data_IF_847539041333
#
_entry.id   IF_847539041333
#
_cell.length_a   1.000
_cell.length_b   1.000
_cell.length_c   1.000
_cell.angle_alpha   90.00
_cell.angle_beta   90.00
_cell.angle_gamma   90.00
#
_symmetry.space_group_name_H-M   'P 1'
#
loop_
_entity.id
_entity.type
_entity.pdbx_description
1 polymer ?
#
# COMPACT_ATOMS: atom_id res chain seq x y z
N UNK A 1 -28.67 -10.34 14.39
CA UNK A 1 -28.76 -10.74 13.19
C UNK A 1 -27.48 -10.36 12.40
N UNK A 2 -26.40 -11.35 12.34
CA UNK A 2 -25.23 -11.00 11.47
C UNK A 2 -25.49 -10.75 9.84
N UNK A 3 -25.17 -10.38 9.23
CA UNK A 3 -25.44 -10.43 7.90
C UNK A 3 -24.15 -10.79 7.28
N UNK A 4 -24.46 -11.83 6.85
CA UNK A 4 -23.58 -12.86 5.71
C UNK A 4 -22.54 -11.48 4.56
N UNK A 5 -21.60 -11.75 4.63
CA UNK A 5 -20.63 -11.29 3.20
C UNK A 5 -21.52 -11.31 2.49
N UNK A 6 -21.48 -10.72 1.52
CA UNK A 6 -21.85 -10.61 0.10
C UNK A 6 -20.61 -11.56 -1.07
N UNK A 7 -21.40 -12.79 -1.28
CA UNK A 7 -20.33 -13.44 -1.86
C UNK A 7 -20.35 -12.93 -3.57
N UNK A 8 -18.78 -11.93 -3.83
CA UNK A 8 -18.44 -11.39 -5.14
C UNK A 8 -18.27 -12.59 -6.00
N UNK A 9 -18.82 -13.43 -7.23
CA UNK A 9 -18.94 -13.99 -7.99
C UNK A 9 -17.34 -13.53 -9.00
N UNK A 10 -16.88 -12.49 -9.10
CA UNK A 10 -15.51 -12.14 -9.61
C UNK A 10 -14.39 -12.36 -8.94
N UNK A 11 -14.28 -12.63 -8.02
CA UNK A 11 -12.97 -13.13 -7.38
C UNK A 11 -13.38 -14.44 -7.15
N UNK A 12 -11.82 -15.09 -7.63
CA UNK A 12 -11.66 -16.60 -6.80
C UNK A 12 -11.60 -16.86 -5.03
N UNK A 13 -12.65 -17.67 -4.68
CA UNK A 13 -12.01 -17.76 -3.29
C UNK A 13 -11.27 -17.37 -2.47
N UNK A 14 -11.05 -16.78 -1.56
CA UNK A 14 -9.59 -16.30 -0.86
C UNK A 14 -9.08 -17.97 -0.42
N UNK A 15 -7.61 -18.49 -0.49
CA UNK A 15 -6.62 -19.09 -0.53
C UNK A 15 -7.14 -19.41 1.42
N UNK A 16 -7.71 -20.31 1.40
CA UNK A 16 -7.17 -20.76 2.91
C UNK A 16 -6.19 -20.75 3.35
N UNK A 17 -5.43 -19.73 4.19
CA UNK A 17 -4.61 -19.49 4.66
C UNK A 17 -5.07 -20.36 5.84
N UNK A 18 -4.59 -21.37 6.41
CA UNK A 18 -4.99 -21.91 7.79
C UNK A 18 -3.74 -20.84 8.33
N UNK A 19 -4.31 -20.49 9.37
CA UNK A 19 -3.29 -19.32 10.31
C UNK A 19 -2.03 -20.19 10.57
N UNK A 20 -1.16 -19.21 10.54
CA UNK A 20 0.38 -19.75 11.02
C UNK A 20 0.22 -20.55 12.45
N UNK A 21 -0.07 -21.10 12.83
CA UNK A 21 0.31 -21.65 14.26
C UNK A 21 0.50 -20.86 15.15
N UNK A 22 -0.41 -20.23 15.94
CA UNK A 22 -0.40 -19.09 16.64
C UNK A 22 1.08 -20.09 18.01
N UNK A 23 2.09 -19.49 17.35
CA UNK A 23 3.08 -19.68 18.14
C UNK A 23 2.51 -18.63 19.81
N UNK A 24 1.75 -19.41 20.63
CA UNK A 24 1.74 -18.39 21.94
C UNK A 24 2.95 -18.13 22.03
N UNK A 25 2.66 -16.75 22.67
CA UNK A 25 3.86 -15.51 23.01
C UNK A 25 3.83 -16.04 24.86
N UNK A 26 5.00 -17.16 24.40
CA UNK A 26 5.38 -17.84 25.41
C UNK A 26 6.12 -16.07 25.97
N UNK A 27 5.87 -14.95 26.97
CA UNK A 27 6.03 -14.21 27.12
C UNK A 27 7.52 -13.86 26.99
N UNK A 28 8.37 -12.66 26.29
CA UNK A 28 9.39 -12.78 26.89
C UNK A 28 10.05 -12.70 27.54
N UNK A 29 9.31 -12.77 28.56
CA UNK A 29 9.95 -13.01 30.17
C UNK A 29 10.26 -13.95 30.25
N UNK A 30 9.45 -15.21 29.74
CA UNK A 30 9.48 -16.80 30.09
C UNK A 30 11.18 -16.89 29.61
N UNK A 31 11.27 -16.74 28.14
CA UNK A 31 12.45 -16.63 27.19
C UNK A 31 13.46 -16.02 28.20
N UNK A 32 13.50 -15.49 28.85
CA UNK A 32 14.27 -14.25 29.38
C UNK A 32 14.87 -15.04 31.09
N UNK A 33 13.59 -15.50 31.36
CA UNK A 33 13.78 -16.28 32.88
C UNK A 33 14.73 -17.84 32.47
N UNK A 34 14.41 -18.43 31.30
CA UNK A 34 14.92 -19.70 30.43
C UNK A 34 16.32 -19.22 30.35
N UNK A 35 16.59 -18.45 29.75
CA UNK A 35 18.21 -17.92 29.64
C UNK A 35 18.93 -17.56 30.58
N UNK A 36 18.40 -17.06 31.63
CA UNK A 36 19.07 -16.90 32.92
C UNK A 36 19.02 -18.19 33.89
N UNK A 37 17.95 -18.79 33.78
CA UNK A 37 18.05 -20.06 34.61
C UNK A 37 19.48 -21.19 33.80
N UNK A 38 19.24 -21.21 32.54
CA UNK A 38 20.35 -22.16 31.33
C UNK A 38 21.82 -21.70 31.84
N UNK A 39 22.07 -20.27 32.40
CA UNK A 39 23.66 -19.78 32.58
C UNK A 39 23.80 -20.37 33.54
N UNK A 40 25.46 -21.10 33.79
CA UNK A 40 25.33 -22.00 34.53
C UNK A 40 26.25 -20.81 35.56
N UNK A 41 26.19 -20.83 37.07
CA UNK A 41 26.22 -19.85 37.78
C UNK A 41 28.08 -19.31 37.23
N UNK A 42 28.26 -18.25 37.28
CA UNK A 42 29.47 -17.67 36.60
C UNK A 42 30.35 -18.21 38.28
N UNK A 43 31.43 -19.39 37.44
CA UNK A 43 32.10 -19.67 38.35
C UNK A 43 32.89 -18.05 38.69
N UNK A 44 32.84 -18.17 40.37
CA UNK A 44 33.86 -17.37 40.95
C UNK A 44 35.13 -16.92 40.99
N UNK A 45 35.54 -17.96 40.00
CA UNK A 45 36.89 -17.94 39.66
C UNK A 45 37.74 -17.20 38.40
N UNK A 46 37.12 -16.66 38.00
CA UNK A 46 38.06 -15.64 36.63
C UNK A 46 38.53 -14.77 38.14
N UNK A 47 39.45 -14.92 38.21
CA UNK A 47 40.67 -14.51 39.21
C UNK A 47 40.97 -13.59 37.48
N UNK A 48 40.58 -12.15 37.43
CA UNK A 48 40.99 -10.83 37.12
C UNK A 48 42.53 -11.30 37.88
N UNK A 49 43.09 -11.08 35.91
CA UNK A 49 44.64 -11.48 36.37
C UNK A 49 44.81 -9.64 36.28
N UNK A 50 45.06 -9.14 37.30
CA UNK A 50 45.64 -8.40 37.55
C UNK A 50 46.96 -7.67 36.75
N UNK A 51 46.93 -7.48 35.14
CA UNK A 51 48.05 -7.16 34.52
C UNK A 51 48.11 -5.64 35.03
N UNK A 52 49.61 -5.37 34.92
CA UNK A 52 50.17 -3.89 35.19
C UNK A 52 49.48 -3.12 34.40
N UNK A 53 49.02 -1.68 34.84
CA UNK A 53 48.28 -0.73 35.00
C UNK A 53 48.44 -0.75 33.20
N UNK A 54 47.43 -0.84 32.26
CA UNK A 54 47.79 -0.37 30.64
C UNK A 54 47.94 0.73 30.69
N UNK A 55 48.98 1.33 29.92
CA UNK A 55 49.10 2.68 29.55
C UNK A 55 47.66 3.37 29.42
N UNK A 56 46.98 4.50 29.84
CA UNK A 56 46.11 5.47 29.63
C UNK A 56 46.60 5.67 28.44
N UNK A 57 45.97 6.01 27.20
CA UNK A 57 45.84 7.14 26.06
C UNK A 57 45.80 8.45 26.80
N UNK A 58 45.16 8.97 27.60
CA UNK A 58 44.56 10.42 28.51
C UNK A 58 45.61 10.56 29.07
N UNK A 59 46.06 9.74 30.24
CA UNK A 59 47.75 10.10 31.07
C UNK A 59 49.14 9.90 29.85
N UNK A 60 49.21 9.52 28.79
CA UNK A 60 50.28 9.54 27.40
C UNK A 60 50.14 11.11 26.96
N UNK A 61 48.58 11.88 26.57
CA UNK A 61 48.70 12.53 26.69
C UNK A 61 48.76 13.80 27.41
N UNK A 62 48.97 13.66 28.52
CA UNK A 62 48.72 14.60 29.68
C UNK A 62 50.40 14.53 29.75
N UNK A 63 51.00 13.67 29.93
CA UNK A 63 52.60 13.19 29.74
C UNK A 63 53.42 13.93 28.60
N UNK A 64 52.69 13.77 27.59
CA UNK A 64 53.66 14.51 26.02
C UNK A 64 53.46 16.39 26.42
N UNK A 65 52.04 16.24 26.99
CA UNK A 65 51.89 18.02 27.00
C UNK A 65 52.89 18.70 27.66
N UNK A 66 52.70 17.77 29.26
CA UNK A 66 53.84 18.56 29.79
C UNK A 66 55.43 18.22 29.56
N UNK A 67 55.68 17.47 28.83
CA UNK A 67 56.75 17.43 28.42
C UNK A 67 57.04 18.52 27.38
N UNK A 68 56.08 19.14 26.51
CA UNK A 68 56.40 19.93 25.78
C UNK A 68 56.22 21.06 26.31
N UNK A 69 55.62 21.38 27.20
CA UNK A 69 55.89 23.22 28.13
C UNK A 69 57.22 22.91 28.98
N UNK A 70 57.79 21.41 29.09
CA UNK A 70 59.08 21.64 30.03
C UNK A 70 60.06 21.76 28.77
N UNK A 71 60.48 21.57 27.89
CA UNK A 71 60.82 21.83 26.46
C UNK A 71 61.16 22.96 26.23
N UNK A 72 59.70 23.99 26.19
CA UNK A 72 59.29 25.15 25.60
C UNK A 72 59.91 25.78 26.81
N UNK A 73 60.14 25.34 28.15
CA UNK A 73 60.22 26.10 29.30
C UNK A 73 62.00 26.31 29.92
N UNK A 74 62.76 24.64 29.27
CA UNK A 74 64.19 24.80 29.30
C UNK A 74 64.87 25.37 27.63
N UNK A 75 63.92 25.88 26.52
CA UNK A 75 64.96 27.26 25.38
C UNK A 75 64.39 28.38 26.04
N UNK A 76 63.09 28.96 26.44
CA UNK A 76 63.42 29.95 27.74
C UNK A 76 64.48 30.42 28.77
N UNK A 77 64.44 29.32 29.44
CA UNK A 77 65.18 29.63 30.62
C UNK A 77 67.05 29.77 30.18
N UNK A 78 67.38 29.09 28.90
CA UNK A 78 68.79 29.13 28.32
C UNK A 78 68.82 30.21 27.29
N UNK A 79 67.69 30.77 26.96
CA UNK A 79 68.03 32.30 25.92
C UNK A 79 68.11 33.54 26.92
N UNK A 80 67.45 33.35 28.21
CA UNK A 80 67.78 34.34 29.22
C UNK A 80 69.23 34.37 29.90
N UNK A 81 69.64 33.01 30.43
CA UNK A 81 71.04 32.33 30.60
C UNK A 81 71.64 33.32 29.90
N UNK A 82 71.94 33.07 28.48
CA UNK A 82 72.78 33.49 27.27
C UNK A 82 72.63 35.03 27.00
N UNK A 83 71.63 35.67 27.47
CA UNK A 83 71.42 37.00 27.71
C UNK A 83 72.50 37.51 28.79
N UNK A 84 71.83 36.79 30.01
CA UNK A 84 72.34 37.18 31.40
C UNK A 84 74.09 37.52 31.69
N UNK A 85 74.66 36.50 30.63
CA UNK A 85 76.25 36.11 31.02
C UNK A 85 76.70 36.93 30.09
N UNK A 86 76.30 37.47 28.80
CA UNK A 86 76.59 38.62 27.77
C UNK A 86 76.73 39.97 28.33
N UNK A 87 75.56 40.22 29.37
CA UNK A 87 75.29 41.17 30.12
C UNK A 87 75.75 41.32 31.57
N UNK A 88 76.20 40.75 32.24
CA UNK A 88 77.46 40.96 33.36
C UNK A 88 78.29 39.05 33.41
N UNK A 89 79.80 39.66 33.44
CA UNK A 89 80.81 38.70 33.27
C UNK A 89 80.84 38.29 34.86
N UNK A 90 80.50 39.08 35.70
CA UNK A 90 80.87 38.83 37.53
C UNK A 90 79.34 37.88 37.61
N UNK A 91 78.20 37.61 36.97
CA UNK A 91 77.31 36.91 37.75
C UNK A 91 77.58 35.33 37.69
N UNK A 92 76.91 35.20 39.23
CA UNK A 92 77.37 33.57 39.42
C UNK A 92 75.96 32.98 39.00
N UNK A 93 76.36 31.91 37.87
CA UNK A 93 75.32 31.04 36.86
C UNK A 93 74.64 30.38 38.04
N UNK A 94 75.55 30.11 38.62
CA UNK A 94 75.66 28.25 39.37
C UNK A 94 74.24 27.76 39.48
N UNK A 95 73.60 28.57 40.43
CA UNK A 95 71.72 28.02 40.78
C UNK A 95 70.87 27.90 39.58
N UNK A 96 71.16 28.83 38.65
CA UNK A 96 70.30 28.69 36.96
C UNK A 96 70.45 27.78 35.82
N UNK A 97 71.69 27.59 36.02
CA UNK A 97 72.39 26.18 35.73
C UNK A 97 71.92 24.45 36.07
N UNK A 98 72.55 24.84 37.69
CA UNK A 98 71.52 23.83 38.29
C UNK A 98 70.27 23.56 37.93
N UNK A 99 69.41 24.70 37.77
CA UNK A 99 68.07 24.64 37.09
C UNK A 99 67.78 23.55 35.98
N UNK A 100 68.38 24.35 34.67
CA UNK A 100 68.40 23.87 33.42
C UNK A 100 68.99 22.11 33.65
N UNK A 101 69.99 21.74 34.71
CA UNK A 101 70.25 20.83 34.99
C UNK A 101 69.33 19.92 35.17
N UNK A 102 68.74 20.12 35.79
CA UNK A 102 67.52 19.24 36.85
C UNK A 102 66.32 19.46 35.56
N UNK A 103 65.85 20.39 35.17
CA UNK A 103 65.44 20.09 33.75
C UNK A 103 65.70 19.28 32.89
N UNK A 104 66.53 19.73 32.68
CA UNK A 104 67.25 18.75 31.39
C UNK A 104 67.32 16.78 31.74
N UNK A 105 67.45 16.85 33.15
CA UNK A 105 67.15 15.25 33.70
C UNK A 105 65.74 14.84 33.80
N UNK A 106 65.19 15.73 33.55
CA UNK A 106 63.25 15.37 33.75
C UNK A 106 62.93 14.97 32.52
N UNK A 107 63.27 15.94 31.44
CA UNK A 107 62.80 15.82 30.15
C UNK A 107 63.36 14.35 29.22
N UNK A 108 64.76 14.43 29.55
CA UNK A 108 65.36 12.83 29.58
C UNK A 108 65.04 11.66 29.89
N UNK A 109 64.48 11.64 31.05
CA UNK A 109 63.74 10.76 32.12
C UNK A 109 61.70 10.32 31.52
N UNK A 110 61.67 11.50 31.33
CA UNK A 110 60.24 11.51 30.44
C UNK A 110 60.45 10.73 28.60
N UNK A 111 61.54 11.15 28.25
CA UNK A 111 62.06 11.14 27.07
C UNK A 111 61.70 9.09 26.94
N UNK A 112 63.02 8.70 27.94
CA UNK A 112 62.90 7.19 27.77
C UNK A 112 61.65 6.50 28.16
N UNK A 113 60.98 6.86 29.26
CA UNK A 113 59.52 6.42 29.71
C UNK A 113 58.39 6.11 28.44
N UNK A 114 59.14 7.84 27.63
CA UNK A 114 57.63 7.68 26.48
C UNK A 114 58.44 7.25 25.28
N UNK A 115 59.41 6.80 24.95
CA UNK A 115 60.12 5.89 23.82
C UNK A 115 60.10 4.32 24.02
N UNK A 116 59.37 3.98 25.37
CA UNK A 116 59.76 2.49 25.56
C UNK A 116 58.39 1.98 24.28
N UNK A 117 59.45 1.04 23.43
CA UNK A 117 58.87 0.17 22.59
C UNK A 117 57.75 -0.61 22.41
N UNK A 118 57.83 -0.99 23.71
CA UNK A 118 56.75 -1.75 23.99
C UNK A 118 55.37 -1.49 24.84
N UNK A 119 55.46 0.25 25.20
CA UNK A 119 54.33 0.79 25.63
C UNK A 119 54.07 1.28 24.23
N UNK A 120 54.74 2.00 23.65
CA UNK A 120 54.25 2.59 22.11
C UNK A 120 53.39 1.35 21.07
N UNK A 121 53.81 -0.20 21.80
CA UNK A 121 53.15 -0.92 20.33
C UNK A 121 51.51 -1.15 21.08
N UNK A 122 51.67 -1.19 22.72
CA UNK A 122 50.71 -1.86 23.17
C UNK A 122 49.42 -0.27 23.09
N UNK A 123 50.37 1.10 23.04
CA UNK A 123 49.05 2.19 22.64
C UNK A 123 48.83 2.09 20.96
N UNK A 124 49.73 1.24 20.68
CA UNK A 124 49.09 0.98 18.43
C UNK A 124 48.17 0.72 18.63
N UNK A 125 48.08 -0.96 19.34
CA UNK A 125 47.05 -1.68 19.30
C UNK A 125 45.40 -1.31 20.04
N UNK A 126 45.94 -0.57 20.95
CA UNK A 126 44.80 0.72 21.48
C UNK A 126 44.13 1.33 20.70
N UNK A 127 45.20 2.21 19.94
CA UNK A 127 44.57 3.25 18.68
C UNK A 127 43.47 2.78 17.50
N UNK A 128 44.10 1.31 17.31
CA UNK A 128 43.76 0.55 16.12
C UNK A 128 42.62 -0.21 16.50
N UNK A 129 42.36 -0.52 17.66
CA UNK A 129 41.04 -0.89 18.70
C UNK A 129 40.04 0.10 18.34
N UNK A 130 39.96 1.11 18.63
CA UNK A 130 39.10 2.42 19.14
C UNK A 130 39.36 3.02 17.70
N UNK A 131 39.75 3.00 16.44
CA UNK A 131 39.63 3.34 15.10
C UNK A 131 38.62 2.18 14.13
N UNK A 132 39.28 1.08 14.54
CA UNK A 132 38.21 0.04 14.38
C UNK A 132 36.79 -0.15 14.74
N UNK A 133 36.42 0.46 16.16
CA UNK A 133 35.38 0.61 16.66
C UNK A 133 34.48 2.15 16.09
N UNK A 134 35.17 2.85 16.38
CA UNK A 134 34.68 4.13 15.67
C UNK A 134 34.18 3.77 13.93
N UNK A 135 34.79 3.16 13.52
CA UNK A 135 34.55 3.05 11.69
C UNK A 135 33.35 1.34 12.09
N UNK A 136 33.08 1.02 12.92
CA UNK A 136 32.03 0.08 12.66
C UNK A 136 30.82 1.02 13.19
N UNK A 137 31.16 1.65 14.10
CA UNK A 137 29.78 2.54 14.67
C UNK A 137 29.47 3.71 13.76
N UNK A 138 30.08 4.45 12.75
CA UNK A 138 29.88 4.57 11.69
C UNK A 138 29.16 4.14 10.83
N UNK A 139 29.94 2.73 10.38
CA UNK A 139 28.70 1.96 9.42
C UNK A 139 27.64 1.73 10.21
N UNK A 140 27.33 1.38 11.13
CA UNK A 140 25.94 0.56 12.04
C UNK A 140 25.01 1.76 12.14
N UNK A 141 25.54 3.25 12.11
CA UNK A 141 24.81 4.26 12.26
C UNK A 141 24.62 4.48 11.54
N UNK A 142 24.86 4.45 9.98
CA UNK A 142 24.16 4.78 9.03
C UNK A 142 23.46 4.22 8.40
N UNK A 143 23.22 2.57 8.83
CA UNK A 143 22.53 1.15 8.06
C UNK A 143 21.52 1.87 8.90
N UNK A 144 21.83 1.77 10.02
CA UNK A 144 19.97 2.35 11.11
C UNK A 144 19.29 3.69 10.53
N UNK A 145 20.32 4.59 10.01
CA UNK A 145 19.73 5.68 9.38
C UNK A 145 19.10 5.52 8.30
N UNK A 146 19.59 4.48 7.87
CA UNK A 146 19.17 4.36 5.48
C UNK A 146 17.49 3.04 5.81
N UNK A 147 17.65 2.37 7.22
CA UNK A 147 16.50 1.91 7.28
C UNK A 147 15.43 2.27 8.00
N UNK A 148 15.66 3.93 8.77
CA UNK A 148 14.64 4.40 9.67
C UNK A 148 14.28 5.05 7.86
N UNK A 149 14.90 5.88 7.46
CA UNK A 149 14.52 6.64 6.12
C UNK A 149 13.58 5.69 5.22
N UNK A 150 13.79 4.51 5.05
CA UNK A 150 13.53 3.37 4.07
C UNK A 150 11.96 3.06 4.87
N UNK A 151 11.77 2.77 6.14
CA UNK A 151 10.92 2.51 6.51
C UNK A 151 9.81 3.54 7.28
N UNK A 152 10.22 4.78 7.00
CA UNK A 152 9.22 6.03 6.99
C UNK A 152 8.35 5.86 5.23
N UNK A 153 9.52 6.02 4.70
CA UNK A 153 8.85 5.88 3.26
C UNK A 153 7.77 5.16 2.87
N UNK A 154 8.13 4.00 2.99
CA UNK A 154 7.13 2.79 3.12
C UNK A 154 5.54 3.60 3.60
N UNK A 155 5.86 3.34 5.29
CA UNK A 155 4.70 3.84 5.99
C UNK A 155 4.12 5.27 5.12
N UNK A 156 5.09 6.27 4.59
CA UNK A 156 4.01 7.30 4.23
C UNK A 156 3.80 6.85 2.67
N UNK A 157 4.08 6.12 1.81
CA UNK A 157 3.56 5.21 0.49
C UNK A 157 2.23 4.30 1.07
N UNK A 158 2.07 4.11 2.41
CA UNK A 158 0.90 3.52 2.67
C UNK A 158 0.00 3.73 3.27
N UNK A 159 0.22 5.06 3.53
CA UNK A 159 -0.63 6.21 3.95
C UNK A 159 -1.38 6.91 2.83
N UNK A 160 -0.44 7.22 1.78
CA UNK A 160 -0.89 7.63 0.78
C UNK A 160 -1.97 6.61 0.05
N UNK A 161 -1.88 5.24 -0.33
CA UNK A 161 -2.67 4.23 -0.73
C UNK A 161 -3.86 4.28 0.03
N UNK A 162 -3.63 4.19 1.46
CA UNK A 162 -4.63 4.25 2.37
C UNK A 162 -6.23 5.59 2.00
N UNK A 163 -5.52 6.92 1.86
CA UNK A 163 -5.82 7.87 1.64
C UNK A 163 -6.57 8.10 0.29
N UNK A 164 -5.69 7.43 -1.07
CA UNK A 164 -6.56 6.95 -2.01
C UNK A 164 -7.42 6.34 -1.87
N UNK A 165 -7.50 5.37 -1.47
CA UNK A 165 -8.08 3.99 -1.69
C UNK A 165 -9.71 4.63 -0.30
N UNK A 166 -9.65 5.32 0.62
CA UNK A 166 -10.74 6.27 1.29
C UNK A 166 -11.23 7.60 0.41
N UNK A 167 -10.64 7.59 -0.34
CA UNK A 167 -11.04 9.03 -1.57
C UNK A 167 -12.02 8.17 -2.26
N UNK A 168 -11.62 6.86 -3.16
CA UNK A 168 -12.43 6.43 -3.68
C UNK A 168 -13.65 5.85 -3.16
N UNK A 169 -13.16 5.24 -2.60
CA UNK A 169 -14.43 4.83 -1.50
C UNK A 169 -15.75 6.01 -1.11
N UNK A 170 -14.97 7.37 -0.51
CA UNK A 170 -16.19 8.39 -0.38
C UNK A 170 -16.66 8.62 -1.67
N UNK A 171 -15.96 8.68 -2.71
CA UNK A 171 -16.84 9.11 -3.97
C UNK A 171 -17.59 7.85 -4.10
N UNK A 172 -17.60 6.89 -4.22
CA UNK A 172 -18.69 5.84 -4.25
C UNK A 172 -19.55 6.08 -3.33
N UNK A 173 -20.07 6.16 -2.08
CA UNK A 173 -20.69 6.43 -1.23
C UNK A 173 -21.26 7.81 -1.87
N UNK A 174 -20.88 8.76 -2.53
CA UNK A 174 -21.40 9.97 -2.95
C UNK A 174 -22.25 9.98 -4.11
N UNK A 175 -21.59 9.27 -4.95
CA UNK A 175 -22.43 8.72 -6.33
C UNK A 175 -23.73 7.88 -5.67
N UNK A 176 -23.56 7.10 -5.17
CA UNK A 176 -24.79 5.94 -4.66
C UNK A 176 -26.32 7.09 -3.89
N UNK A 177 -25.49 7.81 -3.00
CA UNK A 177 -26.44 9.15 -2.05
C UNK A 177 -27.02 9.67 -3.34
N UNK A 178 -25.90 10.15 -4.47
CA UNK A 178 -26.59 11.06 -5.46
C UNK A 178 -27.98 10.27 -6.30
N UNK A 179 -27.68 9.05 -6.34
CA UNK A 179 -28.19 8.12 -7.44
C UNK A 179 -29.78 7.87 -6.65
N UNK A 180 -29.46 8.15 -4.98
CA UNK A 180 -31.15 7.70 -4.10
C UNK A 180 -31.52 8.99 -4.03
N UNK A 181 -31.00 10.18 -3.70
CA UNK A 181 -31.50 11.56 -4.09
C UNK A 181 -32.49 11.38 -5.29
N UNK A 182 -32.03 11.25 -6.78
CA UNK A 182 -32.43 11.26 -7.76
C UNK A 182 -33.86 9.97 -7.93
N UNK A 183 -33.80 9.20 -7.48
CA UNK A 183 -34.80 8.16 -7.16
C UNK A 183 -35.86 9.09 -6.24
N UNK A 184 -35.89 9.70 -5.08
CA UNK A 184 -36.40 10.25 -4.07
C UNK A 184 -37.07 11.45 -5.17
N UNK A 185 -36.17 12.25 -5.64
CA UNK A 185 -37.17 13.23 -6.08
C UNK A 185 -37.62 12.51 -7.59
N UNK A 186 -37.40 11.23 -8.53
CA UNK A 186 -38.36 11.30 -9.32
C UNK A 186 -39.84 10.33 -8.28
N UNK A 187 -39.70 9.92 -7.57
CA UNK A 187 -40.79 8.76 -6.81
C UNK A 187 -41.88 10.42 -6.19
N UNK A 188 -41.25 11.64 -5.82
CA UNK A 188 -41.82 13.01 -5.52
C UNK A 188 -42.42 13.20 -6.34
N UNK A 189 -42.02 13.62 -7.79
CA UNK A 189 -42.70 14.30 -9.10
C UNK A 189 -43.49 13.59 -9.36
N UNK A 190 -43.58 11.68 -9.13
CA UNK A 190 -44.56 10.99 -9.49
C UNK A 190 -45.46 11.62 -8.73
N UNK A 191 -45.59 11.45 -7.58
CA UNK A 191 -46.57 11.71 -6.99
C UNK A 191 -47.56 12.95 -7.61
N UNK A 192 -46.98 14.14 -7.43
CA UNK A 192 -47.33 15.55 -8.21
C UNK A 192 -48.09 14.95 -9.33
N UNK A 193 -47.33 14.22 -10.67
CA UNK A 193 -47.90 13.88 -11.89
C UNK A 193 -49.45 13.18 -11.55
N UNK A 194 -49.69 12.03 -10.74
CA UNK A 194 -50.56 11.90 -10.40
C UNK A 194 -51.93 12.20 -10.05
N UNK A 195 -51.66 13.92 -8.83
CA UNK A 195 -52.11 14.45 -8.55
C UNK A 195 -52.80 15.22 -9.92
N UNK A 196 -52.14 15.71 -10.52
CA UNK A 196 -52.51 16.62 -12.13
C UNK A 196 -52.46 15.98 -13.24
N UNK A 197 -53.12 14.11 -13.33
CA UNK A 197 -53.29 13.40 -14.00
C UNK A 197 -55.05 13.56 -13.56
N UNK A 198 -55.43 13.20 -12.24
CA UNK A 198 -56.58 13.36 -11.78
C UNK A 198 -56.66 14.39 -11.61
N UNK A 199 -56.43 15.78 -11.32
CA UNK A 199 -56.82 17.09 -11.58
C UNK A 199 -57.89 16.98 -13.35
N UNK A 200 -57.00 16.85 -14.16
CA UNK A 200 -57.36 16.70 -15.94
C UNK A 200 -58.41 16.02 -15.72
N UNK A 201 -58.20 14.49 -15.60
CA UNK A 201 -59.51 14.02 -15.54
C UNK A 201 -60.82 14.43 -15.15
N UNK A 202 -60.78 14.36 -13.86
CA UNK A 202 -62.13 15.41 -13.05
C UNK A 202 -62.64 16.60 -13.92
N UNK A 203 -61.55 17.52 -15.14
CA UNK A 203 -62.41 18.59 -15.47
C UNK A 203 -62.71 18.01 -17.05
N UNK A 204 -62.17 16.60 -17.25
CA UNK A 204 -62.27 16.48 -18.27
C UNK A 204 -64.15 15.64 -18.24
N UNK A 205 -64.04 15.04 -16.94
CA UNK A 205 -65.49 14.31 -16.93
C UNK A 205 -66.72 15.65 -17.02
N UNK A 206 -66.08 16.78 -16.43
CA UNK A 206 -67.06 17.74 -15.84
C UNK A 206 -67.68 18.53 -17.51
N UNK A 207 -66.55 19.01 -18.32
CA UNK A 207 -66.58 18.93 -19.85
C UNK A 207 -67.66 18.30 -20.41
N UNK A 208 -67.34 17.04 -20.27
CA UNK A 208 -68.67 15.63 -20.96
C UNK A 208 -70.19 16.01 -20.59
N UNK A 209 -70.22 15.97 -19.32
CA UNK A 209 -71.49 16.51 -18.50
C UNK A 209 -72.00 17.54 -18.80
N UNK A 210 -71.18 18.80 -19.04
CA UNK A 210 -72.10 19.96 -19.44
C UNK A 210 -72.69 19.70 -20.82
N UNK A 211 -71.77 18.98 -21.86
CA UNK A 211 -71.67 18.73 -23.06
C UNK A 211 -72.94 17.96 -23.37
N UNK A 212 -73.30 16.99 -22.58
CA UNK A 212 -74.87 16.20 -22.66
C UNK A 212 -75.55 17.05 -21.67
N UNK A 213 -75.38 18.07 -21.52
CA UNK A 213 -76.45 18.43 -21.04
C UNK A 213 -77.47 20.30 -22.42
N UNK A 214 -78.81 19.27 -22.43
CA UNK A 214 -79.38 19.84 -23.35
C UNK A 214 -79.94 21.43 -23.67
N UNK A 215 -79.17 22.08 -22.71
CA UNK A 215 -79.22 23.40 -22.60
C UNK A 215 -78.58 25.02 -22.92
N UNK A 216 -77.56 24.05 -23.29
CA UNK A 216 -76.15 25.00 -23.79
C UNK A 216 -76.31 25.82 -25.47
N UNK A 217 -76.12 26.60 -25.20
CA UNK A 217 -75.90 27.52 -26.78
C UNK A 217 -74.85 26.99 -27.47
N UNK A 218 -74.87 27.04 -28.83
CA UNK A 218 -73.61 26.63 -29.84
C UNK A 218 -72.41 26.69 -29.60
N UNK A 219 -72.22 28.16 -29.32
CA UNK A 219 -71.40 29.29 -28.75
C UNK A 219 -70.50 28.94 -27.66
N UNK A 220 -70.79 28.46 -26.69
CA UNK A 220 -70.55 27.60 -25.72
C UNK A 220 -70.32 26.69 -25.54
N UNK A 221 -71.14 25.22 -26.56
CA UNK A 221 -70.64 24.35 -26.91
C UNK A 221 -69.24 24.15 -27.58
N UNK A 222 -68.64 24.89 -28.28
CA UNK A 222 -67.78 25.37 -28.86
C UNK A 222 -66.71 25.64 -28.13
N UNK A 223 -66.76 26.21 -27.12
CA UNK A 223 -65.83 26.85 -26.16
C UNK A 223 -65.29 25.70 -25.20
N UNK A 224 -66.48 24.85 -24.58
CA UNK A 224 -66.45 23.80 -23.95
C UNK A 224 -65.50 22.88 -24.74
N UNK A 225 -66.03 22.51 -26.30
CA UNK A 225 -65.16 22.11 -27.04
C UNK A 225 -63.74 21.57 -27.03
N UNK A 226 -63.18 23.31 -26.92
CA UNK A 226 -62.14 23.76 -26.98
C UNK A 226 -61.53 23.40 -25.64
N UNK A 227 -62.01 24.16 -24.31
CA UNK A 227 -61.21 23.21 -23.07
C UNK A 227 -60.79 22.01 -22.70
N UNK A 228 -62.10 20.87 -23.70
CA UNK A 228 -61.84 19.83 -23.68
C UNK A 228 -60.65 19.27 -24.96
N UNK A 229 -60.04 19.82 -25.85
CA UNK A 229 -59.16 19.90 -26.54
C UNK A 229 -57.86 19.92 -25.14
N UNK A 230 -58.00 20.96 -24.89
CA UNK A 230 -56.74 22.14 -23.87
C UNK A 230 -56.67 21.07 -23.38
N UNK A 231 -57.43 20.13 -21.97
CA UNK A 231 -57.67 19.66 -21.09
C UNK A 231 -57.01 18.15 -21.76
N UNK A 232 -57.30 17.56 -22.91
CA UNK A 232 -56.78 16.44 -23.16
C UNK A 232 -55.54 16.32 -23.73
N UNK A 233 -54.99 17.60 -24.54
CA UNK A 233 -53.48 17.43 -24.42
C UNK A 233 -52.74 17.64 -22.99
N UNK A 234 -53.01 18.46 -21.71
CA UNK A 234 -52.51 18.07 -20.74
C UNK A 234 -52.58 16.94 -19.87
N UNK A 235 -53.32 16.49 -20.15
CA UNK A 235 -53.79 14.76 -19.80
C UNK A 235 -52.93 13.91 -20.43
N UNK A 236 -52.57 14.15 -21.82
CA UNK A 236 -51.48 13.29 -22.64
C UNK A 236 -50.31 13.48 -22.04
N UNK A 237 -49.89 14.91 -21.87
CA UNK A 237 -48.14 15.19 -21.43
C UNK A 237 -48.26 14.41 -20.01
N UNK A 238 -49.14 14.50 -19.02
CA UNK A 238 -49.10 13.61 -17.62
C UNK A 238 -48.73 12.27 -18.12
N UNK A 239 -49.35 12.19 -18.82
CA UNK A 239 -49.18 9.92 -19.22
C UNK A 239 -47.62 10.41 -19.76
N UNK A 240 -47.61 10.88 -20.40
CA UNK A 240 -45.98 10.87 -21.26
C UNK A 240 -45.31 10.58 -19.91
N UNK A 241 -45.40 12.04 -19.33
CA UNK A 241 -44.25 12.08 -17.79
C UNK A 241 -43.80 10.87 -17.00
N UNK A 242 -45.51 10.47 -16.66
CA UNK A 242 -45.74 9.55 -15.62
C UNK A 242 -44.86 8.26 -16.23
N UNK A 243 -44.96 7.91 -17.48
CA UNK A 243 -43.99 6.61 -18.16
C UNK A 243 -42.46 6.92 -18.41
N UNK A 244 -42.13 8.38 -18.34
CA UNK A 244 -40.73 8.84 -18.23
C UNK A 244 -40.14 8.51 -16.83
N UNK A 245 -40.88 8.88 -15.68
CA UNK A 245 -40.58 8.86 -14.28
C UNK A 245 -40.53 7.18 -14.09
N UNK A 246 -41.57 6.33 -14.50
CA UNK A 246 -41.67 5.16 -14.03
C UNK A 246 -40.60 4.38 -14.75
N UNK A 247 -39.97 4.82 -15.85
CA UNK A 247 -38.83 4.05 -16.66
C UNK A 247 -37.35 4.69 -15.99
N UNK A 248 -37.57 5.66 -15.10
CA UNK A 248 -36.46 6.17 -14.55
C UNK A 248 -36.41 4.87 -13.14
N UNK A 249 -37.96 4.77 -12.78
CA UNK A 249 -37.50 4.11 -11.50
C UNK A 249 -37.36 2.66 -11.53
N UNK A 250 -37.64 2.12 -12.62
CA UNK A 250 -38.02 0.71 -13.21
C UNK A 250 -36.06 0.30 -13.42
N UNK A 251 -35.99 1.10 -13.98
CA UNK A 251 -34.02 1.44 -14.62
C UNK A 251 -33.10 1.48 -13.28
N UNK A 252 -33.88 1.82 -11.64
CA UNK A 252 -33.03 1.81 -10.57
C UNK A 252 -33.91 0.41 -9.40
N UNK A 253 -34.95 -0.22 -9.66
CA UNK A 253 -35.04 -0.88 -8.85
C UNK A 253 -34.52 -1.74 -8.79
N UNK A 254 -34.13 -2.63 -7.52
CA UNK A 254 -32.97 -3.72 -7.31
C UNK A 254 -33.16 -5.13 -8.31
N UNK A 255 -34.95 -5.73 -8.52
CA UNK A 255 -35.12 -6.48 -9.36
C UNK A 255 -34.56 -6.48 -10.73
N UNK A 256 -34.37 -5.32 -11.15
CA UNK A 256 -34.58 -4.98 -12.04
C UNK A 256 -33.06 -4.94 -12.84
N UNK A 257 -32.38 -4.22 -11.35
CA UNK A 257 -30.81 -4.51 -11.60
C UNK A 257 -30.25 -5.55 -11.78
N UNK A 258 -30.56 -6.53 -10.77
CA UNK A 258 -30.45 -7.90 -11.02
C UNK A 258 -30.40 -8.95 -12.63
N UNK A 259 -31.78 -8.96 -12.96
CA UNK A 259 -31.91 -9.08 -14.11
C UNK A 259 -31.06 -8.70 -14.90
N UNK A 260 -30.58 -6.90 -15.24
CA UNK A 260 -29.58 -6.48 -16.20
C UNK A 260 -28.17 -7.38 -16.15
N UNK A 261 -28.02 -7.48 -14.46
CA UNK A 261 -26.63 -7.83 -14.61
C UNK A 261 -26.63 -9.24 -15.25
N UNK A 262 -27.52 -10.49 -14.50
CA UNK A 262 -27.82 -11.73 -15.02
C UNK A 262 -27.71 -11.62 -16.36
N UNK A 263 -28.61 -10.35 -17.58
CA UNK A 263 -28.73 -10.44 -19.06
C UNK A 263 -27.55 -10.38 -19.39
N UNK A 264 -26.48 -8.60 -18.90
CA UNK A 264 -25.34 -8.75 -19.25
C UNK A 264 -24.19 -9.95 -19.14
N UNK A 265 -24.00 -10.81 -17.87
CA UNK A 265 -23.83 -12.41 -17.85
C UNK A 265 -24.08 -13.06 -18.91
N UNK A 266 -25.21 -13.49 -18.97
CA UNK A 266 -25.65 -14.19 -19.90
C UNK A 266 -25.05 -13.98 -21.50
N UNK A 267 -25.35 -12.41 -21.53
CA UNK A 267 -24.37 -12.30 -22.82
C UNK A 267 -23.13 -12.59 -23.45
N UNK A 268 -22.54 -12.40 -22.32
CA UNK A 268 -20.94 -12.38 -22.37
C UNK A 268 -20.37 -13.69 -22.30
N UNK A 269 -20.95 -14.56 -21.29
CA UNK A 269 -20.53 -16.02 -21.68
C UNK A 269 -21.36 -16.51 -22.46
N UNK A 270 -22.82 -16.69 -23.13
CA UNK A 270 -23.28 -17.57 -23.79
C UNK A 270 -23.57 -16.91 -25.26
N UNK A 271 -23.10 -15.55 -25.59
CA UNK A 271 -23.22 -14.82 -26.17
C UNK A 271 -25.07 -13.84 -26.81
N UNK A 272 -25.05 -13.48 -27.61
CA UNK A 272 -26.44 -12.85 -27.67
C UNK A 272 -27.36 -14.34 -27.69
N UNK A 273 -28.38 -14.09 -27.20
CA UNK A 273 -29.36 -15.07 -27.09
C UNK A 273 -29.67 -14.98 -28.32
N UNK A 274 -29.50 -16.49 -28.25
CA UNK A 274 -30.23 -17.42 -29.42
C UNK A 274 -31.20 -17.42 -30.21
N UNK A 275 -31.16 -16.31 -31.13
CA UNK A 275 -32.97 -15.84 -31.92
C UNK A 275 -33.73 -17.29 -31.72
N UNK A 276 -35.14 -17.03 -31.30
CA UNK A 276 -35.69 -17.85 -30.69
C UNK A 276 -36.17 -18.31 -32.47
N UNK A 277 -35.70 -17.88 -33.81
CA UNK A 277 -36.06 -18.56 -34.85
C UNK A 277 -34.90 -19.31 -35.12
N UNK A 278 -35.76 -20.55 -35.97
CA UNK A 278 -34.89 -21.76 -36.31
C UNK A 278 -34.15 -21.82 -37.38
N UNK A 279 -32.92 -21.08 -37.29
CA UNK A 279 -31.49 -20.62 -38.11
C UNK A 279 -30.59 -20.92 -37.39
N UNK A 280 -30.39 -21.35 -36.02
CA UNK A 280 -29.39 -21.20 -35.12
C UNK A 280 -28.71 -23.10 -35.17
N UNK A 281 -27.44 -23.28 -35.59
CA UNK A 281 -26.54 -24.56 -36.05
C UNK A 281 -26.98 -25.72 -34.97
N UNK A 282 -26.47 -25.26 -33.68
CA UNK A 282 -26.81 -25.69 -32.53
C UNK A 282 -28.35 -26.71 -32.20
N UNK A 283 -29.59 -25.64 -33.18
CA UNK A 283 -30.58 -25.87 -32.55
C UNK A 283 -31.30 -26.95 -33.70
N UNK A 284 -30.95 -26.95 -35.07
CA UNK A 284 -30.77 -27.50 -36.07
C UNK A 284 -30.17 -28.75 -36.59
N UNK A 285 -28.92 -29.36 -35.13
CA UNK A 285 -28.83 -30.21 -35.30
C UNK A 285 -28.93 -31.95 -35.20
N UNK A 286 -30.29 -31.56 -34.52
CA UNK A 286 -31.29 -32.66 -34.03
C UNK A 286 -31.94 -32.94 -35.52
N UNK A 287 -32.10 -32.10 -36.35
CA UNK A 287 -32.93 -32.41 -37.61
C UNK A 287 -32.07 -32.12 -38.61
N UNK A 288 -30.74 -31.59 -38.96
CA UNK A 288 -30.24 -31.52 -39.97
C UNK A 288 -28.92 -32.66 -39.77
N UNK A 289 -28.80 -33.51 -40.48
CA UNK A 289 -27.44 -34.53 -40.34
C UNK A 289 -26.12 -33.82 -40.72
N UNK A 290 -26.53 -32.68 -41.69
CA UNK A 290 -25.20 -32.33 -42.16
C UNK A 290 -24.74 -31.00 -41.58
N UNK A 291 -25.41 -30.49 -40.51
CA UNK A 291 -25.34 -29.41 -39.88
C UNK A 291 -24.89 -30.07 -38.15
N UNK A 292 -25.55 -31.43 -37.73
CA UNK A 292 -24.82 -32.26 -36.70
C UNK A 292 -23.20 -32.65 -37.11
N UNK A 293 -22.76 -32.45 -38.55
CA UNK A 293 -21.75 -33.36 -38.92
C UNK A 293 -20.67 -32.34 -38.82
N UNK A 294 -21.19 -30.83 -39.56
CA UNK A 294 -20.39 -29.65 -39.34
C UNK A 294 -20.01 -29.62 -38.16
N UNK A 295 -20.77 -29.44 -36.91
CA UNK A 295 -20.84 -29.26 -35.45
C UNK A 295 -19.70 -30.10 -35.01
N UNK A 296 -20.01 -31.20 -35.52
CA UNK A 296 -18.93 -32.29 -35.09
C UNK A 296 -17.95 -32.53 -35.40
N UNK A 297 -17.51 -31.69 -36.40
CA UNK A 297 -15.84 -31.42 -37.31
C UNK A 297 -15.27 -30.27 -36.96
N UNK A 298 -16.57 -29.20 -36.18
CA UNK A 298 -16.03 -27.98 -35.85
C UNK A 298 -15.42 -28.40 -34.21
N UNK A 299 -15.86 -28.96 -33.71
CA UNK A 299 -15.69 -29.70 -32.42
C UNK A 299 -14.03 -30.86 -32.57
N UNK A 300 -13.84 -31.39 -33.23
CA UNK A 300 -12.74 -32.12 -33.47
C UNK A 300 -12.07 -31.30 -33.95
N UNK A 301 -12.30 -30.49 -34.93
CA UNK A 301 -10.83 -29.83 -35.37
C UNK A 301 -10.14 -28.66 -34.18
N UNK A 302 -10.98 -28.35 -32.69
CA UNK A 302 -10.47 -28.38 -31.70
C UNK A 302 -9.71 -29.02 -30.90
N UNK A 303 -9.71 -30.11 -31.14
CA UNK A 303 -8.96 -31.74 -30.37
C UNK A 303 -7.85 -32.21 -31.18
N UNK A 304 -7.43 -31.66 -32.16
CA UNK A 304 -6.20 -31.84 -33.10
C UNK A 304 -5.48 -31.16 -32.79
N UNK A 305 -4.52 -30.49 -32.74
CA UNK A 305 -3.71 -29.90 -32.78
C UNK A 305 -3.26 -29.65 -34.36
N UNK A 306 -3.34 -28.65 -35.34
CA UNK A 306 -2.75 -28.82 -36.87
C UNK A 306 -1.37 -29.35 -36.71
N UNK A 307 -0.64 -28.64 -35.65
CA UNK A 307 1.04 -28.58 -36.24
C UNK A 307 1.68 -29.67 -35.08
N UNK A 308 0.69 -30.40 -34.37
CA UNK A 308 1.46 -31.35 -33.66
C UNK A 308 1.17 -32.99 -34.94
N UNK A 309 2.51 -33.54 -35.42
CA UNK A 309 2.45 -34.70 -36.11
C UNK A 309 2.05 -36.15 -35.04
N UNK A 310 1.77 -35.92 -34.30
CA UNK A 310 1.25 -37.14 -33.52
C UNK A 310 -0.25 -37.17 -32.82
N UNK A 311 -0.82 -38.40 -34.30
CA UNK A 311 -2.29 -38.58 -34.54
C UNK A 311 -3.26 -38.58 -32.96
N UNK A 312 -2.81 -38.27 -31.88
CA UNK A 312 -3.40 -38.64 -30.74
C UNK A 312 -4.14 -37.27 -30.27
N UNK A 313 -5.50 -37.24 -30.97
CA UNK A 313 -6.40 -35.86 -30.47
C UNK A 313 -6.55 -35.63 -28.97
N UNK A 314 -6.39 -34.54 -28.57
CA UNK A 314 -6.34 -34.22 -27.40
C UNK A 314 -7.22 -34.81 -26.31
N UNK A 315 -6.94 -35.68 -25.05
CA UNK A 315 -7.72 -36.07 -24.32
C UNK A 315 -8.13 -35.04 -23.28
N UNK A 316 -9.58 -34.85 -23.47
CA UNK A 316 -10.20 -33.87 -22.42
C UNK A 316 -9.21 -34.26 -21.06
N UNK A 317 -8.63 -32.86 -20.65
CA UNK A 317 -7.65 -32.51 -19.48
C UNK A 317 -8.70 -33.16 -18.14
N UNK A 318 -8.12 -34.30 -17.16
CA UNK A 318 -8.56 -34.73 -15.88
C UNK A 318 -7.80 -33.38 -14.93
N UNK A 319 -9.00 -32.97 -14.68
CA UNK A 319 -8.70 -31.48 -13.94
C UNK A 319 -8.58 -30.27 -14.29
N UNK A 320 -8.35 -29.23 -13.66
CA UNK A 320 -8.04 -28.06 -13.88
C UNK A 320 -6.83 -27.59 -14.75
N UNK A 321 -7.29 -27.27 -16.10
CA UNK A 321 -6.38 -26.62 -16.92
C UNK A 321 -6.23 -25.14 -16.29
N UNK A 322 -4.89 -25.45 -15.92
CA UNK A 322 -4.13 -24.09 -15.55
C UNK A 322 -4.23 -23.18 -17.68
N UNK A 323 -4.12 -21.85 -17.16
CA UNK A 323 -3.61 -21.24 -18.48
C UNK A 323 -2.37 -21.24 -18.59
N UNK A 324 -2.28 -21.37 -19.71
CA UNK A 324 -0.62 -20.88 -20.36
C UNK A 324 0.32 -20.02 -19.87
N UNK A 325 1.79 -20.51 -19.23
CA UNK A 325 2.55 -19.61 -18.59
C UNK A 325 2.74 -18.28 -19.38
N UNK A 326 2.67 -18.33 -21.20
CA UNK A 326 2.20 -17.25 -21.78
C UNK A 326 1.37 -16.78 -22.29
N UNK A 327 0.16 -16.49 -21.76
CA UNK A 327 -1.04 -16.28 -22.46
C UNK A 327 -0.96 -15.29 -23.46
N UNK A 328 -2.41 -15.50 -24.57
CA UNK A 328 -2.05 -14.61 -26.09
C UNK A 328 -2.95 -13.09 -24.98
N UNK A 329 -2.58 -12.06 -25.84
CA UNK A 329 -2.82 -10.68 -25.43
C UNK A 329 -4.43 -10.63 -24.94
N UNK A 330 -5.25 -10.97 -25.72
CA UNK A 330 -6.34 -11.67 -24.76
C UNK A 330 -6.52 -11.71 -23.70
N UNK A 331 -6.25 -12.91 -23.03
CA UNK A 331 -6.10 -13.71 -21.85
C UNK A 331 -4.97 -12.88 -20.84
N UNK A 332 -3.84 -12.26 -21.23
CA UNK A 332 -2.92 -11.63 -20.68
C UNK A 332 -3.37 -10.65 -19.57
N UNK A 333 -4.59 -9.82 -19.76
CA UNK A 333 -5.40 -9.34 -18.79
C UNK A 333 -6.24 -9.58 -17.60
N UNK A 334 -6.15 -11.29 -17.40
CA UNK A 334 -6.85 -11.71 -16.69
C UNK A 334 -6.10 -12.92 -15.47
N UNK A 335 -4.18 -12.31 -15.99
CA UNK A 335 -3.08 -13.21 -15.48
C UNK A 335 -3.54 -12.73 -13.97
N UNK A 336 -3.79 -13.40 -13.28
CA UNK A 336 -3.14 -13.02 -11.47
C UNK A 336 -1.65 -12.96 -11.28
N UNK A 337 -0.99 -11.45 -11.93
CA UNK A 337 0.46 -11.63 -11.04
C UNK A 337 0.32 -11.69 -9.58
N UNK A 338 0.57 -12.85 -9.11
CA UNK A 338 1.20 -13.27 -7.40
C UNK A 338 2.64 -12.56 -7.85
N UNK A 339 2.68 -11.06 -7.16
CA UNK A 339 3.38 -10.94 -6.75
C UNK A 339 4.26 -11.18 -5.51
N UNK A 340 5.21 -11.99 -5.62
CA UNK A 340 5.86 -12.92 -4.27
C UNK A 340 6.80 -11.92 -3.61
#
# INVERSE_FOLDING_TARGET
MATIPFFDPTRPPPPITIPPPIFDQSSDENIVQEFLRSRPPASSGRTIKQSAPAPSITNLRSELAQLIEEVERMKVDKEVLEKEIISQPDFKCDAQLEQLQLLQCSIESKLLRLNDPDRLKLLGKKLHGRRKKRAWLKRRNNRLKQEREEAIKNRTKLHAQIDEWQREQRKLVEKEKQAQQELDYASHFLADVHRRKAACKRYLTKFEKMLDSATLDRDMQVEIDELRRIWAAKLSDCVKEEKRLRDVLARKSAANFQRRVENEWNKTLFGDAIPKKFEHPLLGADRNREVLIEIRRDWDACLVNRDDDDDRGSAIPLGWVLPNATPSSEWAKYQIMETI
#
